data_IF_817838628959
#
_entry.id   IF_817838628959
#
_cell.length_a   1.000
_cell.length_b   1.000
_cell.length_c   1.000
_cell.angle_alpha   90.00
_cell.angle_beta   90.00
_cell.angle_gamma   90.00
#
_symmetry.space_group_name_H-M   'P 1'
#
loop_
_entity.id
_entity.type
_entity.pdbx_description
1 polymer ?
#
# COMPACT_ATOMS: atom_id res chain seq x y z
N UNK A 1 -20.30 9.07 -18.91
CA UNK A 1 -19.01 9.61 -18.55
C UNK A 1 -18.26 9.40 -17.84
N UNK A 2 -18.27 8.09 -17.15
CA UNK A 2 -17.20 7.15 -16.75
C UNK A 2 -16.37 6.69 -17.74
N UNK A 3 -15.36 6.29 -17.55
CA UNK A 3 -14.47 4.93 -18.51
C UNK A 3 -15.09 4.23 -18.58
N UNK A 4 -15.41 3.82 -19.88
CA UNK A 4 -15.55 2.25 -20.68
C UNK A 4 -14.23 1.43 -20.35
N UNK A 5 -12.81 1.78 -20.45
CA UNK A 5 -12.20 0.89 -19.91
C UNK A 5 -10.83 1.16 -19.48
N UNK A 6 -10.06 0.39 -18.88
CA UNK A 6 -9.04 0.89 -17.95
C UNK A 6 -7.27 0.15 -17.80
N UNK A 7 -6.54 1.07 -17.57
CA UNK A 7 -5.44 0.62 -17.53
C UNK A 7 -4.65 -0.15 -16.40
N UNK A 8 -5.54 -0.67 -15.45
CA UNK A 8 -4.90 -1.76 -14.64
C UNK A 8 -4.50 -3.08 -14.95
N UNK A 9 -3.88 -3.52 -14.41
CA UNK A 9 -3.75 -5.11 -14.77
C UNK A 9 -5.04 -6.10 -14.73
N UNK A 10 -6.22 -5.51 -14.64
CA UNK A 10 -6.93 -6.55 -14.45
C UNK A 10 -7.80 -6.83 -15.99
N UNK A 11 -7.73 -5.56 -16.50
CA UNK A 11 -8.30 -5.67 -18.09
C UNK A 11 -6.59 -5.67 -19.24
N UNK A 12 -5.15 -6.25 -18.78
CA UNK A 12 -4.67 -6.55 -19.76
C UNK A 12 -4.70 -8.16 -20.10
N UNK A 13 -4.57 -7.88 -21.55
CA UNK A 13 -4.35 -8.97 -22.34
C UNK A 13 -3.30 -10.02 -21.68
N UNK A 14 -3.50 -11.43 -22.19
CA UNK A 14 -2.27 -12.15 -21.80
C UNK A 14 -1.16 -11.70 -22.05
N UNK A 15 -1.08 -11.18 -23.26
CA UNK A 15 0.39 -10.59 -23.48
C UNK A 15 1.21 -9.58 -22.41
N UNK A 16 0.14 -8.44 -22.47
CA UNK A 16 0.54 -7.54 -21.48
C UNK A 16 0.91 -7.88 -20.28
N UNK A 17 -0.25 -8.76 -19.60
CA UNK A 17 0.15 -9.37 -18.01
C UNK A 17 1.42 -10.26 -18.16
N UNK A 18 1.61 -11.02 -19.16
CA UNK A 18 3.35 -11.11 -19.54
C UNK A 18 4.26 -10.58 -18.91
N UNK A 19 4.32 -9.35 -19.71
CA UNK A 19 5.02 -8.11 -19.42
C UNK A 19 5.28 -7.93 -17.78
N UNK A 20 4.40 -8.26 -16.73
CA UNK A 20 4.74 -8.65 -15.12
C UNK A 20 5.36 -9.59 -14.43
N UNK A 21 5.68 -10.67 -15.34
CA UNK A 21 5.34 -12.09 -14.93
C UNK A 21 6.59 -11.82 -14.12
N UNK A 22 6.81 -12.65 -12.72
CA UNK A 22 8.20 -12.01 -11.81
C UNK A 22 7.77 -11.14 -10.99
N UNK A 23 6.89 -10.54 -10.79
CA UNK A 23 6.51 -8.94 -10.68
C UNK A 23 5.76 -10.14 -9.27
N UNK A 24 5.46 -9.13 -7.98
CA UNK A 24 4.23 -9.10 -6.71
C UNK A 24 2.78 -8.47 -7.36
N UNK A 25 2.62 -7.84 -8.45
CA UNK A 25 1.65 -7.55 -9.20
C UNK A 25 1.27 -8.07 -10.04
N UNK A 26 1.70 -9.21 -10.62
CA UNK A 26 1.52 -10.67 -11.52
C UNK A 26 0.57 -11.64 -11.11
N UNK A 27 1.70 -12.04 -9.73
CA UNK A 27 0.84 -12.86 -8.68
C UNK A 27 -0.36 -12.42 -8.31
N UNK A 28 -0.52 -11.35 -7.97
CA UNK A 28 -1.32 -10.20 -7.21
C UNK A 28 -3.03 -10.43 -8.26
N UNK A 29 -2.70 -9.64 -9.46
CA UNK A 29 -3.29 -9.73 -10.57
C UNK A 29 -4.23 -10.76 -10.52
N UNK A 30 -3.26 -12.04 -10.91
CA UNK A 30 -3.84 -13.30 -10.95
C UNK A 30 -5.01 -14.03 -10.01
N UNK A 31 -4.67 -13.89 -9.00
CA UNK A 31 -5.75 -14.14 -8.02
C UNK A 31 -6.38 -13.16 -7.54
N UNK A 32 -6.64 -11.61 -7.75
CA UNK A 32 -7.70 -10.81 -8.03
C UNK A 32 -8.66 -11.31 -8.66
N UNK A 33 -8.29 -11.49 -10.05
CA UNK A 33 -8.87 -12.11 -11.10
C UNK A 33 -9.81 -13.30 -11.07
N UNK A 34 -9.40 -14.61 -10.30
CA UNK A 34 -10.14 -15.58 -9.75
C UNK A 34 -10.61 -15.39 -8.94
N UNK A 35 -10.47 -14.46 -8.08
CA UNK A 35 -10.80 -13.99 -6.88
C UNK A 35 -12.64 -13.46 -6.76
N UNK A 36 -12.80 -12.16 -8.13
CA UNK A 36 -13.37 -11.80 -8.61
C UNK A 36 -14.52 -12.25 -9.66
N UNK A 37 -13.81 -13.04 -9.99
CA UNK A 37 -14.99 -14.37 -11.18
C UNK A 37 -15.62 -14.98 -10.40
N UNK A 38 -15.17 -15.76 -9.23
CA UNK A 38 -15.46 -16.56 -7.95
C UNK A 38 -16.65 -16.08 -7.42
N UNK A 39 -16.09 -14.70 -6.57
CA UNK A 39 -17.49 -13.98 -6.30
C UNK A 39 -18.69 -13.34 -7.18
N UNK A 40 -18.79 -12.87 -8.72
CA UNK A 40 -19.43 -13.05 -9.51
C UNK A 40 -20.42 -13.82 -9.50
N UNK A 41 -19.39 -15.23 -10.23
CA UNK A 41 -20.21 -16.24 -10.21
C UNK A 41 -21.17 -17.14 -9.00
N UNK A 42 -20.43 -16.64 -7.81
CA UNK A 42 -21.29 -17.56 -6.43
C UNK A 42 -21.88 -16.53 -5.59
N UNK A 43 -22.11 -14.97 -5.97
CA UNK A 43 -22.74 -13.78 -5.12
C UNK A 43 -23.35 -13.19 -6.33
N UNK A 44 -22.75 -12.42 -7.18
CA UNK A 44 -23.35 -11.20 -7.65
C UNK A 44 -24.09 -11.34 -8.69
N UNK A 45 -23.67 -12.23 -9.38
CA UNK A 45 -24.61 -12.67 -10.48
C UNK A 45 -26.60 -12.52 -10.45
N UNK A 46 -26.30 -13.47 -9.58
CA UNK A 46 -27.49 -13.90 -9.23
C UNK A 46 -28.20 -13.27 -7.92
N UNK A 47 -27.68 -11.94 -7.08
CA UNK A 47 -28.31 -10.82 -6.62
C UNK A 47 -28.69 -10.14 -7.52
N UNK A 48 -28.24 -9.42 -8.43
CA UNK A 48 -27.89 -8.66 -9.24
C UNK A 48 -29.02 -8.91 -10.64
N UNK A 49 -29.47 -10.35 -10.77
CA UNK A 49 -30.37 -10.74 -11.77
C UNK A 49 -31.98 -10.65 -11.05
N UNK A 50 -31.92 -10.98 -9.70
CA UNK A 50 -33.31 -10.82 -8.71
C UNK A 50 -33.60 -8.99 -8.35
N UNK A 51 -32.38 -8.27 -8.77
CA UNK A 51 -32.98 -6.55 -8.67
C UNK A 51 -33.44 -6.56 -9.78
N UNK A 52 -32.29 -7.07 -11.00
CA UNK A 52 -32.41 -6.20 -12.09
C UNK A 52 -34.86 -6.74 -12.77
N UNK A 53 -34.65 -8.17 -12.39
CA UNK A 53 -36.38 -8.61 -12.11
C UNK A 53 -37.44 -7.22 -11.34
N UNK A 54 -37.01 -7.23 -10.48
CA UNK A 54 -37.94 -6.59 -9.31
C UNK A 54 -38.26 -5.32 -10.37
N UNK A 55 -36.81 -4.72 -10.50
CA UNK A 55 -36.91 -3.19 -11.33
C UNK A 55 -37.90 -3.32 -12.96
N UNK A 56 -37.77 -4.50 -12.90
CA UNK A 56 -38.91 -4.42 -14.42
C UNK A 56 -37.34 -4.77 -15.54
N UNK A 57 -36.29 -5.19 -15.36
CA UNK A 57 -35.50 -5.34 -16.52
C UNK A 57 -34.90 -6.64 -16.56
N UNK A 58 -35.88 -7.55 -16.21
CA UNK A 58 -35.57 -8.90 -16.52
C UNK A 58 -35.07 -9.71 -18.07
N UNK A 59 -34.53 -8.61 -18.67
CA UNK A 59 -34.31 -8.90 -20.17
C UNK A 59 -32.71 -8.46 -20.22
N UNK A 60 -32.22 -7.75 -19.27
CA UNK A 60 -30.96 -7.64 -18.89
C UNK A 60 -29.94 -8.48 -18.20
N UNK A 61 -28.92 -9.16 -19.30
CA UNK A 61 -28.06 -10.43 -18.93
C UNK A 61 -26.79 -9.57 -18.06
N UNK A 62 -26.52 -10.00 -16.85
CA UNK A 62 -25.00 -8.92 -16.47
C UNK A 62 -24.25 -10.29 -16.88
N UNK A 63 -22.90 -9.80 -17.41
CA UNK A 63 -21.46 -10.78 -17.44
C UNK A 63 -20.95 -9.92 -16.58
N UNK A 64 -19.98 -10.97 -16.46
CA UNK A 64 -18.56 -10.63 -15.45
C UNK A 64 -17.68 -9.69 -15.80
N UNK A 65 -17.94 -8.92 -17.20
CA UNK A 65 -17.04 -7.75 -17.90
C UNK A 65 -17.74 -6.51 -17.12
N UNK A 66 -18.69 -6.17 -16.89
CA UNK A 66 -20.11 -5.42 -15.88
C UNK A 66 -19.66 -5.49 -14.75
N UNK A 67 -19.40 -6.65 -13.74
CA UNK A 67 -18.86 -6.55 -12.92
C UNK A 67 -17.68 -5.88 -12.37
N UNK A 68 -16.92 -6.50 -13.59
CA UNK A 68 -15.29 -5.95 -13.68
C UNK A 68 -14.96 -4.50 -13.59
N UNK A 69 -16.35 -4.03 -15.09
CA UNK A 69 -16.03 -2.33 -14.80
C UNK A 69 -16.25 -1.91 -13.63
N UNK A 70 -17.84 -2.24 -12.51
CA UNK A 70 -18.26 -1.80 -11.76
C UNK A 70 -17.12 -1.70 -10.55
N UNK A 71 -16.09 -2.90 -10.11
CA UNK A 71 -15.27 -3.15 -9.15
C UNK A 71 -14.11 -1.71 -9.86
N UNK A 72 -13.85 -1.53 -10.66
CA UNK A 72 -12.54 -0.84 -11.35
C UNK A 72 -12.91 0.63 -11.23
N UNK A 73 -14.24 0.60 -11.55
CA UNK A 73 -14.89 1.74 -11.03
C UNK A 73 -14.72 2.69 -10.06
N UNK A 74 -15.38 1.49 -9.37
CA UNK A 74 -14.81 2.05 -7.92
C UNK A 74 -13.38 2.00 -6.83
N UNK A 75 -12.39 1.09 -7.05
CA UNK A 75 -11.36 1.14 -6.85
C UNK A 75 -10.15 2.58 -7.63
N UNK A 76 -10.41 2.65 -8.37
CA UNK A 76 -10.12 4.13 -9.13
C UNK A 76 -10.39 5.56 -8.90
N UNK A 77 -11.87 5.27 -8.51
CA UNK A 77 -12.44 6.80 -8.20
C UNK A 77 -13.06 6.81 -6.48
N UNK A 78 -13.07 5.98 -5.93
CA UNK A 78 -13.72 5.98 -4.74
C UNK A 78 -12.39 7.01 -3.65
N UNK A 79 -13.09 7.89 -2.62
CA UNK A 79 -12.32 8.44 -2.02
C UNK A 79 -13.03 8.20 -0.39
N UNK A 80 -12.18 8.14 0.25
CA UNK A 80 -12.57 8.26 2.17
C UNK A 80 -13.25 9.48 2.54
N UNK A 81 -14.57 9.25 2.72
CA UNK A 81 -15.07 10.79 2.76
C UNK A 81 -15.74 10.75 4.55
N UNK A 82 -15.06 11.26 5.35
CA UNK A 82 -15.78 12.05 6.43
C UNK A 82 -17.38 12.25 6.48
N UNK A 83 -18.34 11.52 7.40
CA UNK A 83 -19.26 11.56 7.15
C UNK A 83 -19.91 11.82 9.05
N UNK A 84 -21.32 12.86 9.04
CA UNK A 84 -21.20 12.10 10.32
C UNK A 84 -22.16 10.80 10.33
N UNK A 85 -21.73 10.04 11.76
CA UNK A 85 -22.40 8.69 11.61
C UNK A 85 -23.75 8.66 11.52
N UNK A 86 -24.81 9.89 11.52
CA UNK A 86 -26.60 9.91 11.78
C UNK A 86 -26.44 9.62 9.92
N UNK A 87 -25.73 9.80 9.11
CA UNK A 87 -26.13 10.10 7.31
C UNK A 87 -25.69 8.84 6.97
N UNK A 88 -24.79 8.11 7.62
CA UNK A 88 -24.38 6.69 7.57
C UNK A 88 -25.23 5.30 7.93
N UNK A 89 -25.47 5.92 9.37
CA UNK A 89 -26.39 5.36 10.07
C UNK A 89 -27.63 5.55 10.72
N UNK A 90 -28.79 6.03 9.38
CA UNK A 90 -29.66 6.83 10.20
C UNK A 90 -30.73 6.00 11.37
N UNK A 91 -30.80 6.57 12.93
CA UNK A 91 -31.54 6.25 13.76
C UNK A 91 -32.85 6.25 13.23
N UNK A 92 -33.42 4.96 13.13
CA UNK A 92 -34.82 4.60 12.43
C UNK A 92 -35.41 5.51 13.98
N UNK A 93 -36.29 6.53 13.74
CA UNK A 93 -37.30 7.11 14.38
C UNK A 93 -38.33 6.00 15.10
N UNK A 94 -38.01 5.21 16.07
CA UNK A 94 -38.90 4.13 16.72
C UNK A 94 -40.57 4.98 16.35
N UNK A 95 -41.06 4.52 15.76
CA UNK A 95 -43.03 4.93 15.94
C UNK A 95 -43.45 4.65 17.38
N UNK A 96 -43.31 5.23 18.31
CA UNK A 96 -43.45 5.41 19.51
C UNK A 96 -43.78 6.59 20.05
N UNK A 97 -44.67 7.89 19.03
CA UNK A 97 -45.79 8.56 20.04
C UNK A 97 -46.72 8.92 19.36
N UNK A 98 -47.80 8.04 19.09
CA UNK A 98 -48.66 8.28 18.99
C UNK A 98 -49.81 7.52 20.32
N UNK A 99 -49.44 8.28 21.58
CA UNK A 99 -50.28 8.23 22.78
C UNK A 99 -50.80 9.26 22.80
N UNK A 100 -52.45 8.61 22.07
CA UNK A 100 -53.36 9.63 22.45
C UNK A 100 -53.48 10.43 23.94
N UNK A 101 -53.53 11.72 24.00
CA UNK A 101 -54.02 12.05 25.28
C UNK A 101 -55.68 11.99 25.29
N UNK A 102 -55.82 10.67 26.04
CA UNK A 102 -57.37 10.60 26.67
C UNK A 102 -58.07 12.17 27.43
N UNK A 103 -59.14 12.55 26.86
CA UNK A 103 -59.77 13.60 26.89
C UNK A 103 -60.30 14.12 28.51
N UNK A 104 -59.26 14.91 29.00
CA UNK A 104 -60.23 15.20 30.21
C UNK A 104 -60.76 17.02 30.21
N UNK A 105 -61.65 17.19 30.27
CA UNK A 105 -62.17 18.87 30.04
C UNK A 105 -62.03 19.16 31.36
N UNK A 106 -61.33 20.42 31.83
CA UNK A 106 -61.90 21.19 32.51
C UNK A 106 -60.72 22.85 32.70
N UNK A 107 -61.28 23.93 32.62
CA UNK A 107 -61.25 25.33 32.06
C UNK A 107 -60.91 25.99 33.22
N UNK A 108 -59.60 26.77 32.76
CA UNK A 108 -59.63 28.36 33.49
C UNK A 108 -58.21 28.32 34.36
N UNK A 109 -57.36 29.27 34.50
CA UNK A 109 -57.39 30.30 34.30
C UNK A 109 -55.69 30.73 33.77
N UNK A 110 -55.30 31.69 32.62
CA UNK A 110 -54.58 33.20 32.76
C UNK A 110 -53.87 33.09 33.63
N UNK A 111 -52.49 33.06 33.35
CA UNK A 111 -51.95 34.62 33.10
C UNK A 111 -50.40 34.85 32.47
N UNK A 112 -50.29 36.00 32.02
CA UNK A 112 -49.38 36.50 30.68
C UNK A 112 -47.57 36.26 31.05
N UNK A 113 -46.91 35.66 29.86
CA UNK A 113 -46.00 36.48 29.92
C UNK A 113 -45.24 36.97 28.63
N UNK A 114 -44.57 37.85 28.00
CA UNK A 114 -44.27 37.58 26.30
C UNK A 114 -43.27 37.16 26.08
N UNK A 115 -42.95 36.40 25.01
CA UNK A 115 -41.94 36.50 24.04
C UNK A 115 -40.68 36.39 24.49
N UNK A 116 -40.28 35.45 24.49
CA UNK A 116 -38.89 35.44 23.81
C UNK A 116 -38.18 33.94 23.24
N UNK A 117 -37.99 34.39 21.92
CA UNK A 117 -37.22 33.73 20.70
C UNK A 117 -36.80 32.27 21.08
N UNK A 118 -37.23 31.11 21.01
CA UNK A 118 -36.26 30.25 21.13
C UNK A 118 -35.61 29.88 19.96
N UNK A 119 -34.67 30.66 19.49
CA UNK A 119 -33.14 29.88 18.69
C UNK A 119 -33.33 28.39 19.48
N UNK A 120 -33.87 27.50 18.69
CA UNK A 120 -33.45 26.20 18.77
C UNK A 120 -32.30 26.06 18.48
N UNK A 121 -30.88 26.34 19.50
CA UNK A 121 -29.46 25.70 19.45
C UNK A 121 -29.83 24.49 19.32
N UNK A 122 -29.44 23.71 18.20
CA UNK A 122 -29.06 22.54 18.34
C UNK A 122 -27.98 22.44 18.86
N UNK A 123 -27.61 21.89 19.91
CA UNK A 123 -26.29 21.81 20.51
C UNK A 123 -25.84 20.79 19.55
N UNK A 124 -24.62 21.23 19.19
CA UNK A 124 -23.50 20.53 18.27
C UNK A 124 -23.45 18.72 19.73
N UNK A 125 -24.15 17.72 19.26
CA UNK A 125 -23.81 16.42 19.28
C UNK A 125 -22.89 16.59 18.61
N UNK A 126 -21.73 16.46 19.16
CA UNK A 126 -19.96 15.55 18.41
C UNK A 126 -20.57 14.14 17.66
N UNK A 127 -21.31 14.31 17.13
CA UNK A 127 -21.52 13.37 16.08
C UNK A 127 -20.18 12.36 15.62
N UNK A 128 -20.47 11.30 16.25
CA UNK A 128 -18.87 10.45 15.83
C UNK A 128 -18.83 10.51 14.05
N UNK A 129 -17.52 10.65 13.37
CA UNK A 129 -17.10 10.83 12.42
C UNK A 129 -17.25 9.50 12.11
N UNK A 130 -17.48 8.78 10.95
CA UNK A 130 -17.40 7.74 10.48
C UNK A 130 -16.64 7.99 9.14
N UNK A 131 -15.70 7.60 8.74
CA UNK A 131 -15.05 7.10 7.19
C UNK A 131 -15.87 6.36 6.32
N UNK A 132 -16.36 6.69 5.22
CA UNK A 132 -17.22 6.41 4.19
C UNK A 132 -16.10 6.12 2.85
N UNK A 133 -15.98 5.12 1.99
CA UNK A 133 -15.41 4.78 0.59
C UNK A 133 -17.03 5.20 -0.20
N UNK A 134 -16.53 6.04 -1.05
CA UNK A 134 -17.23 6.59 -2.07
C UNK A 134 -16.92 7.16 -3.25
N UNK A 135 -18.07 7.59 -4.08
CA UNK A 135 -17.59 8.40 -5.84
C UNK A 135 -18.39 9.56 -5.27
N UNK A 136 -17.37 10.52 -5.60
CA UNK A 136 -17.95 12.02 -5.83
C UNK A 136 -17.64 12.44 -6.84
N UNK A 137 -18.82 12.64 -7.43
CA UNK A 137 -19.10 13.14 -8.57
C UNK A 137 -18.36 14.49 -9.39
N UNK A 138 -17.15 14.81 -10.27
CA UNK A 138 -16.80 15.68 -10.31
C UNK A 138 -15.60 16.09 -9.75
N UNK A 139 -15.18 16.01 -8.45
CA UNK A 139 -13.91 15.63 -7.75
C UNK A 139 -13.49 14.56 -8.18
N UNK A 140 -14.12 13.28 -8.39
CA UNK A 140 -13.27 12.35 -9.32
C UNK A 140 -12.96 12.36 -10.83
N UNK A 141 -13.20 13.28 -11.59
CA UNK A 141 -12.96 13.56 -12.76
C UNK A 141 -11.22 14.42 -12.07
N UNK A 142 -10.76 15.10 -11.45
CA UNK A 142 -9.42 15.30 -11.00
C UNK A 142 -8.01 14.57 -11.17
N UNK A 143 -6.87 14.59 -12.10
CA UNK A 143 -6.07 13.81 -12.11
C UNK A 143 -5.19 13.71 -11.40
N UNK A 144 -4.03 12.70 -10.95
CA UNK A 144 -3.25 13.02 -10.05
C UNK A 144 -1.61 13.75 -10.52
N UNK A 145 -1.07 14.64 -9.46
CA UNK A 145 0.12 15.39 -9.52
C UNK A 145 0.84 15.07 -8.56
N UNK A 146 2.47 15.05 -8.52
CA UNK A 146 3.17 15.07 -7.42
C UNK A 146 3.23 16.71 -6.42
N UNK A 147 2.72 17.72 -7.79
CA UNK A 147 2.67 19.08 -7.62
C UNK A 147 1.72 19.80 -7.60
N UNK A 148 0.34 19.10 -6.92
CA UNK A 148 -1.28 19.09 -7.10
C UNK A 148 -1.36 20.77 -6.87
N UNK A 149 -2.13 20.97 -7.73
CA UNK A 149 -2.58 22.62 -7.41
C UNK A 149 -3.84 22.78 -6.33
N UNK A 150 -4.69 21.43 -6.67
CA UNK A 150 -6.26 22.36 -5.57
C UNK A 150 -6.16 20.59 -4.95
N UNK A 151 -6.56 20.95 -3.80
CA UNK A 151 -7.08 19.73 -2.65
C UNK A 151 -8.34 19.82 -2.45
N UNK A 152 -9.01 18.82 -1.87
CA UNK A 152 -10.26 18.49 -1.55
C UNK A 152 -10.54 18.87 0.02
N UNK A 153 -11.90 19.27 0.40
CA UNK A 153 -12.10 19.56 1.97
C UNK A 153 -13.62 19.05 2.08
N UNK A 154 -14.04 18.63 3.39
CA UNK A 154 -15.89 18.55 3.35
C UNK A 154 -16.30 19.76 4.05
N UNK A 155 -16.75 21.02 3.85
CA UNK A 155 -17.56 21.46 4.44
C UNK A 155 -18.71 20.71 5.50
N UNK A 156 -17.97 20.45 6.77
CA UNK A 156 -19.17 20.13 7.29
C UNK A 156 -20.31 20.81 7.75
N UNK A 157 -20.29 22.34 8.11
CA UNK A 157 -21.62 22.87 8.30
C UNK A 157 -21.95 23.93 6.87
N UNK A 158 -21.65 23.78 5.82
CA UNK A 158 -22.21 24.27 4.71
C UNK A 158 -21.47 26.03 4.46
N UNK A 159 -21.16 26.54 5.88
CA UNK A 159 -20.44 27.95 5.69
C UNK A 159 -19.91 28.43 4.03
N UNK A 160 -18.87 27.40 3.64
CA UNK A 160 -18.23 27.72 2.07
C UNK A 160 -18.74 27.55 1.13
N UNK A 161 -19.99 26.12 1.61
CA UNK A 161 -20.31 26.26 -0.18
C UNK A 161 -21.89 25.91 0.34
N UNK A 162 -22.39 26.71 1.21
CA UNK A 162 -23.98 26.83 1.32
C UNK A 162 -24.65 25.44 1.96
N UNK A 163 -24.42 24.53 1.65
CA UNK A 163 -24.89 22.90 1.72
C UNK A 163 -23.74 22.07 3.00
N UNK A 164 -24.48 22.02 4.10
CA UNK A 164 -23.48 21.14 5.12
C UNK A 164 -23.10 19.63 4.31
N UNK A 165 -21.80 19.46 4.84
CA UNK A 165 -20.98 18.03 4.58
C UNK A 165 -21.32 17.98 2.91
N UNK A 166 -21.35 19.01 2.13
CA UNK A 166 -20.55 19.12 0.91
C UNK A 166 -19.13 18.93 0.55
N UNK A 167 -18.82 18.20 -0.14
CA UNK A 167 -17.17 18.32 -0.77
C UNK A 167 -16.55 18.99 -1.72
N UNK A 168 -15.54 19.78 -1.55
CA UNK A 168 -15.32 21.28 -2.38
C UNK A 168 -13.77 21.49 -3.09
N UNK A 169 -13.51 21.69 -3.85
CA UNK A 169 -11.96 22.12 -4.63
C UNK A 169 -11.09 23.37 -3.53
N UNK A 170 -10.50 23.03 -3.11
CA UNK A 170 -9.55 24.22 -2.91
C UNK A 170 -8.08 24.26 -3.38
N UNK A 171 -7.75 25.83 -3.72
CA UNK A 171 -6.72 25.90 -4.69
C UNK A 171 -5.18 25.82 -3.63
N UNK A 172 -4.56 24.71 -3.64
CA UNK A 172 -3.04 24.63 -3.14
C UNK A 172 -1.69 25.85 -4.18
N UNK A 173 -2.35 25.85 -5.03
CA UNK A 173 -1.28 26.47 -5.72
C UNK A 173 -0.80 28.52 -5.46
N UNK A 174 0.58 28.06 -5.02
CA UNK A 174 1.34 29.51 -4.50
C UNK A 174 1.37 30.27 -5.57
N UNK A 175 0.83 30.19 -6.82
CA UNK A 175 0.81 31.25 -7.57
C UNK A 175 -0.62 31.38 -8.09
N UNK A 176 -0.74 32.21 -9.00
CA UNK A 176 -2.15 32.60 -9.72
C UNK A 176 -2.84 31.53 -10.89
N UNK A 177 -3.79 30.73 -10.56
CA UNK A 177 -3.74 29.85 -11.79
C UNK A 177 -4.16 30.11 -12.60
N UNK A 178 -3.45 29.15 -13.97
CA UNK A 178 -3.63 30.06 -15.17
C UNK A 178 -4.94 29.08 -15.83
N UNK A 179 -5.40 30.36 -16.82
CA UNK A 179 -6.68 29.87 -17.53
C UNK A 179 -5.78 28.55 -18.63
N UNK A 180 -7.36 27.39 -18.66
CA UNK A 180 -6.65 26.32 -19.35
C UNK A 180 -5.50 25.42 -18.97
N UNK A 181 -5.05 25.96 -17.37
CA UNK A 181 -4.18 24.32 -16.98
C UNK A 181 -5.26 24.01 -16.40
N UNK A 182 -5.36 21.95 -16.29
CA UNK A 182 -5.73 21.18 -15.67
C UNK A 182 -5.25 21.57 -14.61
N UNK A 183 -6.82 21.49 -13.39
CA UNK A 183 -6.66 20.81 -11.81
C UNK A 183 -6.65 19.72 -11.85
N UNK A 184 -5.02 19.70 -11.00
CA UNK A 184 -4.36 18.24 -10.47
C UNK A 184 -4.67 18.26 -9.29
N UNK A 185 -5.48 17.12 -8.21
CA UNK A 185 -5.30 16.47 -6.84
C UNK A 185 -3.84 15.64 -6.75
N UNK A 186 -4.11 15.55 -5.35
CA UNK A 186 -2.73 14.21 -5.10
C UNK A 186 -3.23 13.33 -4.15
N UNK A 187 -3.29 11.89 -5.01
CA UNK A 187 -3.76 10.93 -4.45
C UNK A 187 -3.07 10.34 -3.55
N UNK A 188 -2.21 10.76 -3.18
CA UNK A 188 -1.26 10.44 -1.81
C UNK A 188 0.09 9.63 -2.23
N UNK A 189 0.99 9.79 -1.63
CA UNK A 189 2.41 9.29 -1.86
C UNK A 189 2.12 7.54 -2.39
N UNK A 190 1.95 7.40 -3.24
CA UNK A 190 1.75 6.09 -3.60
C UNK A 190 2.85 5.73 -5.28
N UNK A 191 3.50 4.31 -4.69
CA UNK A 191 4.51 3.96 -5.30
C UNK A 191 3.77 3.24 -6.69
N UNK A 192 4.77 2.97 -7.35
CA UNK A 192 4.19 2.35 -8.83
C UNK A 192 3.21 0.97 -8.63
N UNK A 193 3.40 0.61 -8.13
CA UNK A 193 2.74 -0.90 -7.79
C UNK A 193 1.44 -0.63 -7.58
N UNK A 194 1.15 0.55 -6.88
CA UNK A 194 0.16 0.67 -6.00
C UNK A 194 -1.04 1.96 -7.37
N UNK A 195 -0.37 2.44 -7.99
CA UNK A 195 -0.97 3.07 -9.11
C UNK A 195 -1.10 2.88 -10.34
N UNK A 196 -0.64 1.41 -10.41
CA UNK A 196 -1.07 0.79 -11.91
C UNK A 196 -2.01 -0.60 -11.41
N UNK A 197 -1.87 -0.99 -10.40
CA UNK A 197 -3.10 -1.93 -10.00
C UNK A 197 -4.29 -0.99 -9.96
N UNK A 198 -4.65 -0.20 -8.88
CA UNK A 198 -5.64 0.48 -8.28
C UNK A 198 -6.12 1.60 -9.83
N UNK A 199 -5.32 2.42 -10.49
CA UNK A 199 -5.59 3.34 -11.41
C UNK A 199 -5.46 3.49 -12.47
N UNK A 200 -4.20 2.41 -12.67
CA UNK A 200 -3.84 1.61 -14.13
C UNK A 200 -2.40 2.95 -14.96
N UNK A 201 -1.46 3.49 -14.07
CA UNK A 201 -0.86 4.49 -14.38
C UNK A 201 0.37 4.22 -14.16
N UNK A 202 1.35 4.57 -14.39
CA UNK A 202 2.99 4.69 -13.45
C UNK A 202 3.41 6.33 -14.03
N UNK A 203 4.18 6.60 -12.69
CA UNK A 203 5.09 7.59 -13.05
C UNK A 203 6.57 7.25 -13.12
N UNK A 204 7.11 8.31 -13.87
CA UNK A 204 8.78 7.43 -14.66
C UNK A 204 9.01 8.16 -13.29
N UNK A 205 10.17 7.53 -12.82
CA UNK A 205 11.39 7.48 -11.59
C UNK A 205 10.73 8.24 -10.31
N UNK A 206 9.53 7.42 -10.39
CA UNK A 206 8.94 7.75 -8.93
C UNK A 206 9.23 7.61 -7.53
N UNK A 207 9.42 8.62 -7.15
CA UNK A 207 10.35 9.07 -5.85
C UNK A 207 9.62 7.96 -4.06
N UNK A 208 8.02 7.38 -4.45
CA UNK A 208 7.21 7.12 -3.72
C UNK A 208 7.62 5.55 -3.85
N UNK A 209 7.93 4.91 -4.75
CA UNK A 209 8.30 3.95 -5.23
C UNK A 209 8.66 2.79 -4.00
N UNK A 210 8.23 1.22 -3.83
CA UNK A 210 8.62 0.39 -2.57
C UNK A 210 8.98 -0.80 -3.59
N UNK A 211 9.79 -1.40 -2.78
CA UNK A 211 10.35 -2.86 -2.95
C UNK A 211 9.13 -3.96 -1.44
N UNK A 212 8.19 -4.63 -1.86
CA UNK A 212 8.05 -5.79 -1.09
C UNK A 212 8.78 -6.84 -1.06
N UNK A 213 9.66 -7.33 0.32
CA UNK A 213 10.31 -8.65 0.17
C UNK A 213 9.24 -9.33 1.19
N UNK A 214 9.15 -10.64 1.16
CA UNK A 214 8.31 -11.55 1.78
C UNK A 214 9.06 -12.94 1.89
N UNK A 215 9.05 -13.30 3.36
CA UNK A 215 9.47 -15.08 3.55
C UNK A 215 8.28 -15.76 3.02
N UNK A 216 8.36 -16.60 2.68
CA UNK A 216 7.12 -17.55 2.15
C UNK A 216 6.44 -18.27 3.26
N UNK A 217 5.09 -17.80 3.52
CA UNK A 217 4.90 -18.89 4.89
C UNK A 217 4.85 -20.40 4.69
N UNK A 218 4.92 -21.04 3.25
CA UNK A 218 4.62 -22.30 2.90
C UNK A 218 5.95 -22.81 3.44
N UNK A 219 6.85 -22.10 3.45
CA UNK A 219 8.51 -22.18 3.80
C UNK A 219 8.51 -22.46 4.95
N UNK A 220 7.62 -21.98 6.34
CA UNK A 220 8.21 -22.33 7.26
C UNK A 220 7.73 -23.76 8.29
N UNK A 221 6.82 -24.09 7.42
CA UNK A 221 6.65 -25.30 8.13
C UNK A 221 7.34 -26.24 7.59
N UNK A 222 8.52 -26.05 6.78
CA UNK A 222 9.54 -26.97 5.83
C UNK A 222 10.77 -27.04 6.91
N UNK A 223 11.07 -25.83 7.76
CA UNK A 223 12.46 -25.66 8.53
C UNK A 223 12.87 -26.10 9.45
N UNK A 224 13.88 -26.82 10.16
CA UNK A 224 14.21 -26.95 11.03
C UNK A 224 13.57 -26.24 12.29
N UNK A 225 13.00 -27.42 13.56
CA UNK A 225 12.33 -26.69 14.66
C UNK A 225 10.96 -25.71 14.04
N UNK A 226 10.41 -25.83 13.34
CA UNK A 226 9.39 -24.91 12.31
C UNK A 226 8.57 -25.04 13.54
N UNK A 227 8.19 -25.97 14.72
CA UNK A 227 7.28 -25.69 16.32
C UNK A 227 7.56 -24.72 16.76
N UNK A 228 8.72 -24.69 17.07
CA UNK A 228 9.05 -23.80 18.64
C UNK A 228 10.01 -22.55 17.97
N UNK A 229 10.33 -22.21 16.24
CA UNK A 229 10.21 -21.29 15.84
C UNK A 229 8.71 -20.57 15.47
N UNK A 230 7.81 -21.19 15.09
CA UNK A 230 6.34 -20.58 15.15
C UNK A 230 5.98 -20.34 16.37
N UNK A 231 5.98 -20.77 17.53
CA UNK A 231 6.07 -20.72 19.09
C UNK A 231 6.19 -18.84 19.43
N UNK A 232 7.72 -18.73 18.82
CA UNK A 232 8.70 -17.68 18.97
C UNK A 232 7.76 -16.52 18.14
N UNK A 233 7.45 -16.82 16.80
CA UNK A 233 7.07 -16.01 15.73
C UNK A 233 5.38 -15.36 16.37
N UNK A 234 5.07 -16.23 17.09
CA UNK A 234 3.84 -15.73 17.48
C UNK A 234 3.44 -14.98 18.59
N UNK A 235 4.32 -15.29 19.27
CA UNK A 235 4.65 -14.23 20.30
C UNK A 235 5.37 -13.08 20.16
N UNK A 236 6.42 -12.93 19.00
CA UNK A 236 7.07 -11.87 18.07
C UNK A 236 5.50 -10.80 17.70
N UNK A 237 4.86 -11.66 17.72
CA UNK A 237 3.45 -11.03 16.25
C UNK A 237 4.16 -11.24 14.89
N UNK A 238 4.75 -11.81 14.61
CA UNK A 238 6.11 -11.68 13.63
C UNK A 238 5.36 -11.32 12.04
N UNK A 239 5.63 -10.23 11.69
CA UNK A 239 5.24 -10.09 9.91
C UNK A 239 6.83 -10.90 9.21
N UNK A 240 5.83 -11.41 8.85
CA UNK A 240 6.89 -11.83 7.27
C UNK A 240 7.10 -11.51 5.79
N UNK A 241 6.24 -9.92 5.75
CA UNK A 241 6.82 -9.06 5.14
C UNK A 241 6.93 -7.98 5.14
N UNK A 242 7.73 -7.62 4.32
CA UNK A 242 8.32 -5.76 4.65
C UNK A 242 7.73 -5.04 3.23
N UNK A 243 7.75 -3.83 3.48
CA UNK A 243 7.65 -2.67 2.16
C UNK A 243 9.42 -2.34 2.64
N UNK A 244 10.35 -1.73 1.28
CA UNK A 244 11.25 -1.08 1.70
C UNK A 244 10.86 0.22 0.42
N UNK A 245 10.88 1.24 0.84
CA UNK A 245 10.43 2.51 0.26
C UNK A 245 11.93 3.12 -0.49
N UNK A 246 11.77 3.55 -1.04
CA UNK A 246 13.20 4.22 -2.46
C UNK A 246 13.83 4.97 -1.45
N UNK A 247 12.89 5.71 -0.92
CA UNK A 247 13.49 7.15 0.08
C UNK A 247 14.72 6.21 1.35
N UNK A 248 14.03 5.40 1.91
CA UNK A 248 14.85 4.65 2.61
C UNK A 248 16.42 4.22 1.91
N UNK A 249 16.08 4.72 0.95
CA UNK A 249 18.23 4.42 0.48
C UNK A 249 19.01 5.29 0.87
N UNK A 250 18.43 6.88 0.91
CA UNK A 250 18.87 7.79 1.10
C UNK A 250 19.54 7.87 2.54
N UNK A 251 19.64 7.21 3.33
CA UNK A 251 20.07 6.84 5.04
C UNK A 251 20.66 5.75 4.76
N UNK A 252 20.90 5.09 4.17
CA UNK A 252 21.66 3.52 3.96
C UNK A 252 23.00 4.11 3.63
N UNK A 253 24.03 2.54 3.65
CA UNK A 253 25.13 2.87 3.32
C UNK A 253 25.77 3.27 1.92
N UNK A 254 24.67 3.74 0.75
CA UNK A 254 24.44 3.93 -0.56
C UNK A 254 23.71 4.95 -0.67
N UNK A 255 23.68 6.59 -0.43
CA UNK A 255 22.37 7.41 -0.44
C UNK A 255 22.53 7.48 -2.01
N UNK A 256 21.35 7.65 -2.53
CA UNK A 256 21.28 8.36 -4.05
C UNK A 256 21.32 9.58 -4.06
N UNK A 257 20.95 10.50 -3.70
CA UNK A 257 20.95 11.93 -3.22
C UNK A 257 22.10 12.49 -2.49
N UNK A 258 23.38 12.61 -3.59
CA UNK A 258 23.99 14.10 -2.58
C UNK A 258 23.91 15.08 -2.80
N UNK A 259 22.20 15.80 -2.17
CA UNK A 259 22.18 16.86 -1.75
C UNK A 259 23.26 17.66 -1.02
N UNK A 260 24.19 18.34 -1.26
CA UNK A 260 24.54 19.11 0.07
C UNK A 260 23.87 20.13 0.50
N UNK A 261 23.26 19.72 2.34
CA UNK A 261 22.10 20.32 2.66
C UNK A 261 21.64 20.08 3.92
N UNK A 262 22.87 20.12 4.88
CA UNK A 262 22.82 20.31 6.52
C UNK A 262 22.36 18.94 7.19
N UNK A 263 23.06 18.64 7.88
CA UNK A 263 22.74 17.47 8.89
C UNK A 263 21.19 17.95 9.89
N UNK A 264 20.00 17.80 8.91
CA UNK A 264 19.12 17.62 9.77
C UNK A 264 19.34 16.20 10.52
N UNK A 265 19.86 16.23 12.01
CA UNK A 265 19.87 15.02 12.47
C UNK A 265 17.99 15.07 13.34
N UNK A 266 17.17 15.18 12.39
CA UNK A 266 15.86 14.57 13.27
C UNK A 266 15.83 13.05 11.75
N UNK A 267 16.42 12.53 11.57
CA UNK A 267 15.63 10.55 11.53
C UNK A 267 14.81 10.66 12.80
N UNK A 268 13.59 10.33 12.33
CA UNK A 268 13.02 9.61 13.62
C UNK A 268 13.74 8.81 14.11
N UNK A 269 14.36 8.80 15.09
CA UNK A 269 14.74 7.74 16.11
C UNK A 269 13.84 6.40 16.54
N UNK A 270 12.95 6.23 15.57
CA UNK A 270 12.33 5.25 16.02
C UNK A 270 12.95 4.29 16.94
N UNK A 271 13.61 4.17 18.36
CA UNK A 271 13.89 3.12 19.07
C UNK A 271 15.20 2.83 18.37
N UNK A 272 16.01 3.53 18.87
CA UNK A 272 17.32 2.94 19.19
C UNK A 272 16.78 1.63 20.32
N UNK A 273 17.48 0.22 19.84
CA UNK A 273 16.87 -0.64 20.64
C UNK A 273 18.19 -0.85 21.30
N UNK A 274 17.89 -0.58 22.61
CA UNK A 274 18.87 -0.99 23.86
C UNK A 274 18.72 -2.57 24.26
N UNK A 275 18.93 -3.63 23.07
CA UNK A 275 18.43 -4.93 23.14
C UNK A 275 19.22 -5.57 24.06
N UNK A 276 20.88 -5.35 24.99
CA UNK A 276 21.61 -5.98 25.37
C UNK A 276 21.23 -6.74 26.66
N UNK A 277 20.20 -7.32 26.97
CA UNK A 277 20.01 -8.02 28.00
C UNK A 277 20.81 -8.33 29.05
N UNK A 278 21.97 -8.93 28.59
CA UNK A 278 23.35 -9.28 29.27
C UNK A 278 24.47 -8.26 29.40
N UNK A 279 23.95 -7.15 28.46
CA UNK A 279 25.35 -6.53 28.48
C UNK A 279 26.81 -7.30 27.57
N UNK A 280 26.65 -8.22 27.18
CA UNK A 280 27.84 -9.38 25.95
C UNK A 280 27.77 -8.27 24.92
N UNK A 281 26.48 -8.73 23.99
CA UNK A 281 26.31 -8.19 23.17
C UNK A 281 26.71 -6.65 22.70
N UNK A 282 27.50 -6.34 22.16
CA UNK A 282 27.48 -4.70 21.88
C UNK A 282 26.92 -4.58 20.99
N UNK A 283 25.85 -2.83 20.63
CA UNK A 283 25.62 -2.63 19.66
C UNK A 283 26.05 -2.57 18.38
N UNK A 284 26.14 -2.93 16.92
CA UNK A 284 27.01 -3.08 16.00
C UNK A 284 26.81 -1.45 15.61
N UNK A 285 28.00 -1.03 14.99
CA UNK A 285 28.92 -0.03 14.50
C UNK A 285 27.32 0.65 13.42
N UNK A 286 27.23 -0.55 12.44
CA UNK A 286 26.56 -0.06 11.30
C UNK A 286 24.86 0.45 11.48
N UNK A 287 24.53 -0.32 12.92
CA UNK A 287 22.83 -0.15 12.64
C UNK A 287 22.34 1.29 12.52
N UNK A 288 23.13 2.35 12.70
CA UNK A 288 21.89 3.93 12.32
C UNK A 288 22.15 3.89 10.66
N UNK A 289 22.89 2.96 10.06
CA UNK A 289 22.38 2.82 8.27
C UNK A 289 22.09 1.69 7.58
N UNK A 290 21.44 1.19 8.44
CA UNK A 290 20.78 -0.28 8.37
C UNK A 290 19.21 0.31 7.63
N UNK A 291 19.09 -0.09 6.52
CA UNK A 291 17.73 0.65 5.62
C UNK A 291 16.22 -0.66 5.78
N UNK A 292 16.57 -1.56 6.69
CA UNK A 292 15.50 -2.61 6.43
C UNK A 292 15.06 -2.43 7.77
N UNK A 293 13.36 -2.47 7.75
CA UNK A 293 12.38 -2.45 9.17
C UNK A 293 12.88 -3.23 10.48
N UNK A 294 13.35 -3.06 11.53
CA UNK A 294 13.30 -3.73 12.38
C UNK A 294 12.51 -4.91 12.85
N UNK A 295 11.34 -4.84 12.85
CA UNK A 295 10.02 -5.97 13.20
C UNK A 295 11.23 -7.11 12.33
N UNK A 296 10.64 -6.56 10.40
CA UNK A 296 11.23 -7.75 9.88
C UNK A 296 12.57 -8.26 10.01
N UNK A 297 13.38 -7.80 10.24
CA UNK A 297 14.93 -8.25 10.75
C UNK A 297 14.84 -9.08 11.71
N UNK A 298 13.83 -8.89 13.15
CA UNK A 298 13.73 -9.60 14.19
C UNK A 298 12.59 -11.00 13.81
N UNK A 299 11.92 -11.10 12.87
CA UNK A 299 11.04 -12.06 12.33
C UNK A 299 12.09 -13.12 11.54
N UNK A 300 13.32 -12.69 10.56
CA UNK A 300 14.55 -13.15 10.20
C UNK A 300 15.97 -14.17 11.27
N UNK A 301 16.14 -12.78 11.88
CA UNK A 301 16.22 -13.86 12.63
C UNK A 301 15.46 -15.25 13.59
N UNK A 302 14.63 -14.87 13.91
CA UNK A 302 14.27 -15.94 14.27
C UNK A 302 13.57 -17.13 13.24
N UNK A 303 14.01 -16.91 12.54
CA UNK A 303 13.76 -18.18 11.33
C UNK A 303 15.16 -18.83 10.77
N UNK A 304 15.92 -17.48 10.71
CA UNK A 304 17.20 -18.29 10.30
C UNK A 304 18.00 -18.75 11.48
N UNK A 305 17.67 -18.85 12.78
CA UNK A 305 18.25 -19.49 14.15
C UNK A 305 18.33 -20.59 14.21
N UNK A 306 19.54 -21.08 13.94
CA UNK A 306 20.60 -22.19 14.64
C UNK A 306 19.79 -23.38 15.36
N UNK A 307 20.36 -24.66 15.52
CA UNK A 307 20.12 -25.37 16.55
C UNK A 307 20.54 -24.83 17.91
N UNK A 308 21.88 -25.07 18.09
CA UNK A 308 22.78 -24.05 19.54
C UNK A 308 21.70 -23.21 20.10
N UNK A 309 21.16 -22.02 19.20
CA UNK A 309 21.13 -20.32 19.53
C UNK A 309 19.92 -20.71 20.02
N UNK A 310 18.68 -21.54 19.32
CA UNK A 310 17.61 -22.07 19.40
C UNK A 310 17.35 -22.03 21.25
N UNK A 311 18.51 -23.22 21.41
CA UNK A 311 18.67 -23.77 22.75
C UNK A 311 19.32 -22.76 23.82
N UNK A 312 19.82 -21.85 23.37
CA UNK A 312 20.39 -20.83 24.01
C UNK A 312 19.40 -19.57 24.33
N UNK A 313 18.50 -19.42 23.19
CA UNK A 313 17.08 -18.51 23.43
C UNK A 313 16.16 -19.04 24.63
N UNK A 314 15.84 -20.32 24.33
CA UNK A 314 14.88 -21.10 25.12
C UNK A 314 15.54 -21.06 26.64
N UNK A 315 16.72 -21.36 27.07
CA UNK A 315 17.52 -21.24 28.14
C UNK A 315 17.27 -19.55 28.55
N UNK A 316 17.50 -18.55 28.08
CA UNK A 316 17.32 -16.92 28.28
C UNK A 316 15.82 -16.63 28.71
N UNK A 317 15.11 -17.40 28.02
CA UNK A 317 13.34 -17.23 27.93
C UNK A 317 13.04 -18.11 29.47
N UNK A 318 13.32 -19.38 29.86
CA UNK A 318 13.22 -19.99 30.92
C UNK A 318 13.32 -19.59 32.23
N UNK A 319 14.86 -18.73 32.38
CA UNK A 319 15.13 -18.09 33.48
C UNK A 319 14.46 -16.95 34.10
N UNK A 320 14.26 -16.62 32.73
CA UNK A 320 12.76 -14.89 32.55
C UNK A 320 11.91 -15.41 33.45
N UNK A 321 10.43 -16.33 32.56
CA UNK A 321 10.00 -16.89 33.48
C UNK A 321 9.58 -17.90 34.58
N UNK A 322 10.55 -18.10 35.16
CA UNK A 322 10.95 -18.21 36.42
C UNK A 322 10.52 -19.55 36.75
N UNK A 323 10.85 -20.62 38.04
CA UNK A 323 10.82 -21.99 38.25
C UNK A 323 9.75 -22.33 38.08
N UNK A 324 8.05 -21.12 38.18
CA UNK A 324 6.98 -21.88 38.04
C UNK A 324 6.31 -21.02 36.78
N UNK A 325 6.85 -20.66 36.05
CA UNK A 325 6.18 -19.75 34.64
C UNK A 325 5.40 -18.76 35.19
N UNK A 326 5.35 -17.86 36.13
CA UNK A 326 4.39 -16.97 36.84
C UNK A 326 4.40 -16.10 35.60
N UNK A 327 5.23 -15.31 35.20
CA UNK A 327 5.61 -14.46 34.43
C UNK A 327 5.57 -14.95 32.86
N UNK A 328 3.98 -14.09 32.01
CA UNK A 328 4.09 -14.21 30.47
C UNK A 328 5.21 -13.54 29.72
N UNK A 329 5.48 -14.07 28.99
CA UNK A 329 6.67 -13.45 27.68
C UNK A 329 6.25 -12.50 27.15
N UNK A 330 6.93 -11.39 26.93
CA UNK A 330 6.43 -10.28 26.20
C UNK A 330 7.14 -10.67 24.56
N UNK A 331 6.67 -9.68 23.68
CA UNK A 331 7.16 -9.55 22.46
C UNK A 331 8.24 -9.20 22.83
N UNK A 332 9.09 -7.94 23.39
CA UNK A 332 10.02 -7.53 23.53
C UNK A 332 11.33 -8.36 24.93
N UNK A 333 10.53 -9.11 25.76
CA UNK A 333 11.48 -10.34 25.92
C UNK A 333 12.51 -11.15 25.39
N UNK A 334 11.13 -11.54 24.24
CA UNK A 334 11.65 -12.84 23.13
C UNK A 334 12.64 -11.88 22.09
N UNK A 335 11.94 -10.60 21.25
CA UNK A 335 13.18 -9.86 20.36
C UNK A 335 14.41 -10.36 21.31
N UNK A 336 14.65 -9.52 22.63
CA UNK A 336 16.16 -9.11 23.03
C UNK A 336 16.76 -10.45 23.06
N UNK A 337 16.49 -11.38 23.56
CA UNK A 337 16.71 -12.89 23.95
C UNK A 337 17.34 -13.76 22.24
N UNK A 338 16.31 -13.42 21.39
CA UNK A 338 16.50 -13.85 19.76
C UNK A 338 17.93 -12.47 19.53
N UNK A 339 18.22 -11.69 19.92
CA UNK A 339 18.49 -10.13 19.25
C UNK A 339 20.23 -10.87 20.01
N UNK A 340 20.33 -10.75 21.53
CA UNK A 340 21.55 -11.20 22.36
C UNK A 340 21.97 -12.56 21.59
N UNK A 341 21.62 -13.56 21.20
CA UNK A 341 22.22 -15.03 20.92
C UNK A 341 22.36 -14.96 19.37
N UNK A 342 21.38 -14.41 18.59
CA UNK A 342 21.34 -14.37 17.00
C UNK A 342 22.36 -13.66 16.20
N UNK A 343 22.39 -11.99 17.13
CA UNK A 343 22.72 -11.29 16.12
C UNK A 343 22.42 -10.99 14.73
N UNK A 344 22.63 -10.44 13.80
CA UNK A 344 22.19 -9.84 12.55
C UNK A 344 22.84 -10.89 11.36
N UNK A 345 23.56 -11.44 11.50
CA UNK A 345 24.62 -12.61 10.53
C UNK A 345 23.62 -13.30 9.42
N UNK A 346 23.17 -14.44 10.57
CA UNK A 346 22.03 -15.43 9.62
C UNK A 346 21.01 -14.53 9.05
N UNK A 347 20.15 -13.41 9.53
CA UNK A 347 19.27 -12.65 9.38
C UNK A 347 19.37 -11.65 7.57
N UNK A 348 20.68 -11.28 7.87
CA UNK A 348 21.23 -10.46 6.92
C UNK A 348 21.27 -11.71 5.28
N UNK A 349 22.25 -12.95 6.01
CA UNK A 349 22.47 -13.42 5.05
C UNK A 349 20.89 -14.13 4.06
N UNK A 350 19.75 -14.35 5.22
CA UNK A 350 18.56 -14.87 4.83
C UNK A 350 18.01 -13.63 3.80
N UNK A 351 18.29 -12.14 3.94
CA UNK A 351 17.24 -10.96 3.40
C UNK A 351 18.56 -11.28 2.11
N UNK A 352 19.59 -11.29 1.77
CA UNK A 352 20.19 -11.34 1.08
C UNK A 352 19.80 -12.70 -0.23
N UNK A 353 19.42 -13.77 0.47
CA UNK A 353 19.12 -14.81 -0.48
C UNK A 353 17.48 -14.49 -0.51
N UNK A 354 16.89 -14.19 -0.17
CA UNK A 354 15.48 -13.77 -0.33
C UNK A 354 15.96 -12.55 -1.68
N UNK A 355 15.81 -11.94 -1.52
CA UNK A 355 16.65 -10.36 -2.46
C UNK A 355 17.22 -11.09 -3.72
N UNK A 356 18.13 -12.10 -4.01
CA UNK A 356 18.44 -12.55 -4.90
C UNK A 356 17.72 -13.43 -5.91
N UNK A 357 16.72 -13.61 -4.94
CA UNK A 357 15.58 -15.48 -5.61
C UNK A 357 14.52 -14.13 -5.93
N UNK A 358 14.63 -12.95 -5.15
CA UNK A 358 13.34 -12.05 -6.45
C UNK A 358 14.32 -11.42 -7.45
N UNK A 359 15.61 -10.71 -7.26
CA UNK A 359 15.67 -10.44 -8.70
C UNK A 359 16.07 -11.78 -9.21
N UNK A 360 16.54 -13.36 -9.53
CA UNK A 360 16.04 -14.48 -10.41
C UNK A 360 14.58 -14.45 -11.01
N UNK A 361 13.47 -14.13 -10.47
CA UNK A 361 12.21 -14.40 -10.82
C UNK A 361 11.50 -13.00 -11.36
N UNK A 362 12.21 -12.02 -11.20
CA UNK A 362 12.10 -10.45 -12.08
C UNK A 362 12.87 -10.60 -13.58
N UNK A 363 13.96 -11.46 -13.64
CA UNK A 363 14.67 -11.90 -14.71
C UNK A 363 14.29 -13.17 -15.42
N UNK A 364 13.92 -13.81 -15.05
CA UNK A 364 13.99 -15.06 -15.02
C UNK A 364 13.08 -14.89 -16.68
N UNK A 365 11.97 -14.05 -17.27
CA UNK A 365 11.36 -13.98 -18.35
C UNK A 365 11.16 -12.53 -19.28
N UNK A 366 11.99 -11.40 -18.25
CA UNK A 366 11.98 -10.14 -19.20
C UNK A 366 13.46 -9.78 -19.17
N UNK A 367 14.30 -10.62 -18.69
CA UNK A 367 15.64 -9.84 -18.62
C UNK A 367 16.52 -8.62 -17.39
N UNK A 368 17.53 -8.06 -18.09
CA UNK A 368 17.96 -7.12 -17.30
C UNK A 368 17.25 -5.72 -17.25
N UNK A 369 17.92 -5.09 -15.99
CA UNK A 369 17.58 -3.66 -15.80
C UNK A 369 17.85 -3.14 -17.40
N UNK A 370 18.70 -3.22 -17.87
CA UNK A 370 19.24 -2.73 -19.24
C UNK A 370 18.28 -2.78 -19.88
N UNK A 371 18.05 -4.34 -20.20
CA UNK A 371 17.34 -4.53 -21.41
C UNK A 371 15.42 -3.78 -21.45
N UNK A 372 15.44 -3.64 -20.40
CA UNK A 372 13.79 -2.70 -20.00
C UNK A 372 14.50 -1.11 -20.28
N UNK A 373 15.38 -0.70 -19.93
CA UNK A 373 16.00 0.34 -20.55
C UNK A 373 16.13 0.57 -21.93
N UNK A 374 16.58 -0.57 -22.48
CA UNK A 374 16.90 -0.37 -24.07
C UNK A 374 15.20 -0.49 -24.41
N UNK A 375 14.23 -1.24 -23.76
CA UNK A 375 12.99 -1.30 -24.33
C UNK A 375 12.20 0.04 -24.72
N UNK A 376 12.55 0.54 -23.35
CA UNK A 376 11.71 1.99 -23.01
C UNK A 376 12.25 3.20 -24.02
N UNK A 377 13.35 2.84 -24.03
CA UNK A 377 14.19 4.00 -24.99
C UNK A 377 13.92 3.72 -26.18
N UNK A 378 13.66 2.79 -26.66
CA UNK A 378 13.09 2.33 -28.42
C UNK A 378 11.24 2.87 -28.36
N UNK A 379 10.61 2.32 -27.51
CA UNK A 379 8.91 2.78 -27.03
C UNK A 379 8.40 3.77 -28.10
N UNK A 380 7.86 3.12 -28.73
CA UNK A 380 6.89 4.54 -29.87
C UNK A 380 5.20 3.63 -28.84
N UNK A 381 4.77 4.78 -28.79
CA UNK A 381 3.46 4.22 -27.66
C UNK A 381 2.11 4.57 -28.73
N UNK A 382 0.89 3.29 -28.74
CA UNK A 382 0.19 3.55 -29.47
C UNK A 382 -0.89 3.69 -28.73
N UNK A 383 -2.22 4.34 -28.57
CA UNK A 383 -2.89 3.99 -27.68
C UNK A 383 -4.51 3.66 -28.91
N UNK A 384 -4.06 2.98 -29.59
CA UNK A 384 -5.19 2.33 -30.81
C UNK A 384 -4.60 1.52 -31.77
N UNK A 385 -5.45 0.49 -32.46
CA UNK A 385 -5.15 -0.50 -33.29
C UNK A 385 -5.10 0.62 -34.44
N UNK A 386 -5.78 1.72 -34.92
CA UNK A 386 -5.92 2.35 -36.09
C UNK A 386 -4.77 3.16 -36.09
N UNK A 387 -4.24 3.58 -34.96
CA UNK A 387 -2.77 4.53 -34.89
C UNK A 387 -1.20 3.45 -35.42
N UNK A 388 -1.72 2.27 -35.36
CA UNK A 388 -0.16 1.71 -35.84
C UNK A 388 -0.31 1.62 -37.33
N UNK A 389 -0.84 2.09 -38.55
CA UNK A 389 -1.08 2.30 -39.59
C UNK A 389 -0.26 3.31 -39.75
N UNK A 390 -0.88 4.69 -39.06
CA UNK A 390 -0.69 6.09 -39.36
C UNK A 390 0.67 6.09 -38.82
N UNK A 391 1.17 5.57 -37.48
CA UNK A 391 2.38 5.69 -36.89
C UNK A 391 3.54 4.96 -38.04
N UNK A 392 3.61 3.78 -38.71
CA UNK A 392 4.13 2.93 -39.42
C UNK A 392 4.12 3.66 -41.18
N UNK A 393 3.28 4.18 -41.77
CA UNK A 393 3.62 5.02 -42.39
C UNK A 393 4.34 6.83 -42.60
N UNK A 394 5.01 7.84 -41.45
CA UNK A 394 5.02 8.18 -41.03
C UNK A 394 6.91 8.00 -40.62
N UNK A 395 7.17 6.63 -40.42
CA UNK A 395 8.50 6.47 -40.11
C UNK A 395 9.11 6.32 -41.59
N UNK A 396 9.44 7.34 -42.13
CA UNK A 396 10.65 7.15 -43.03
C UNK A 396 11.70 6.69 -43.03
N UNK A 397 12.31 5.47 -43.77
CA UNK A 397 14.04 5.00 -43.39
C UNK A 397 15.16 6.18 -43.32
N UNK A 398 15.07 6.86 -42.50
CA UNK A 398 16.64 7.68 -42.29
C UNK A 398 17.68 7.12 -42.30
N UNK A 399 18.34 7.07 -43.88
CA UNK A 399 19.84 5.88 -43.27
C UNK A 399 20.53 6.67 -42.03
N UNK A 400 20.95 6.00 -41.13
CA UNK A 400 22.35 6.09 -40.55
C UNK A 400 21.62 6.10 -38.50
N UNK A 401 20.65 5.49 -38.45
CA UNK A 401 20.78 5.12 -36.92
C UNK A 401 19.89 3.83 -37.00
N UNK A 402 20.95 3.02 -35.93
CA UNK A 402 20.72 1.31 -36.32
C UNK A 402 19.74 0.92 -35.16
N UNK A 403 18.67 1.58 -34.75
CA UNK A 403 17.87 0.84 -33.70
C UNK A 403 16.38 1.71 -34.72
N UNK A 404 16.10 -0.07 -34.66
CA UNK A 404 14.68 0.26 -34.97
C UNK A 404 13.66 0.24 -34.00
N UNK A 405 11.97 1.48 -34.29
CA UNK A 405 11.59 1.98 -33.02
C UNK A 405 10.66 0.86 -32.95
N UNK A 406 10.47 0.02 -31.59
CA UNK A 406 9.83 -0.94 -31.54
C UNK A 406 8.12 0.12 -30.53
N UNK A 407 7.26 -0.75 -31.41
CA UNK A 407 5.64 -0.15 -31.04
C UNK A 407 5.27 -0.84 -29.79
N UNK A 408 4.04 -0.12 -28.82
CA UNK A 408 4.22 -1.01 -27.87
C UNK A 408 2.58 -0.05 -27.50
N UNK A 409 1.63 -0.73 -27.09
CA UNK A 409 0.68 -0.40 -25.93
C UNK A 409 1.14 0.44 -24.73
N UNK A 410 0.40 1.45 -24.33
CA UNK A 410 0.50 2.10 -23.27
C UNK A 410 0.32 1.03 -22.10
N UNK A 411 -0.51 -0.03 -21.73
CA UNK A 411 -0.54 -1.01 -20.76
C UNK A 411 0.62 -1.43 -20.82
N UNK A 412 1.40 -2.07 -22.01
CA UNK A 412 3.06 -2.56 -22.14
C UNK A 412 4.00 -1.95 -21.77
N UNK A 413 3.87 -0.16 -22.39
CA UNK A 413 4.71 0.85 -21.50
C UNK A 413 5.01 0.33 -20.05
N UNK A 414 3.71 0.14 -19.29
CA UNK A 414 3.67 0.69 -18.02
C UNK A 414 3.95 -0.31 -17.23
N UNK A 415 3.58 -1.64 -17.93
CA UNK A 415 4.49 -2.53 -17.29
C UNK A 415 5.98 -3.21 -17.49
N UNK A 416 6.36 -2.09 -17.88
CA UNK A 416 7.90 -2.25 -18.51
C UNK A 416 8.58 -1.16 -17.63
N UNK A 417 8.06 -0.16 -17.44
CA UNK A 417 7.63 0.92 -16.51
C UNK A 417 8.29 0.51 -15.09
N UNK A 418 7.05 -0.03 -14.58
CA UNK A 418 7.29 -0.77 -13.19
C UNK A 418 8.02 -1.93 -13.15
N UNK A 419 8.06 -2.83 -13.83
CA UNK A 419 9.21 -4.01 -13.54
C UNK A 419 10.77 -3.38 -13.47
N UNK A 420 11.00 -2.76 -14.04
CA UNK A 420 12.17 -1.85 -13.99
C UNK A 420 12.41 -1.62 -12.99
N UNK A 421 11.52 -0.48 -12.34
CA UNK A 421 11.69 -0.07 -10.94
C UNK A 421 11.82 -1.26 -9.98
N UNK A 422 11.53 -2.26 -10.14
CA UNK A 422 11.43 -3.24 -8.88
C UNK A 422 12.17 -3.88 -9.36
N UNK A 423 12.85 -4.29 -10.45
CA UNK A 423 14.54 -4.84 -10.88
C UNK A 423 15.87 -3.82 -9.80
N UNK A 424 15.38 -2.50 -10.66
CA UNK A 424 16.24 -1.40 -10.00
C UNK A 424 16.25 -1.25 -8.03
N UNK A 425 14.97 -1.19 -7.74
CA UNK A 425 15.02 -1.12 -6.49
C UNK A 425 15.67 -2.82 -5.69
N UNK A 426 15.46 -3.82 -6.17
CA UNK A 426 15.65 -5.24 -6.19
C UNK A 426 17.22 -5.35 -5.96
N UNK A 427 18.04 -4.82 -6.45
CA UNK A 427 19.49 -4.43 -6.90
C UNK A 427 19.97 -3.73 -5.68
N UNK A 428 19.37 -2.07 -5.87
CA UNK A 428 20.07 -0.91 -4.79
C UNK A 428 19.61 -1.80 -3.21
N UNK A 429 18.63 -2.16 -2.95
CA UNK A 429 18.50 -3.35 -1.73
C UNK A 429 19.70 -4.17 -1.51
N UNK A 430 19.98 -5.08 -2.43
CA UNK A 430 20.61 -6.25 -2.64
C UNK A 430 21.70 -5.49 -1.97
N UNK A 431 22.43 -4.54 -2.81
CA UNK A 431 23.93 -3.61 -2.29
C UNK A 431 23.77 -3.78 -0.61
N UNK A 432 22.65 -2.87 -0.42
CA UNK A 432 22.82 -2.43 1.30
C UNK A 432 22.73 -3.83 1.62
N UNK A 433 22.13 -4.92 1.54
CA UNK A 433 21.93 -6.20 2.55
C UNK A 433 23.44 -6.78 2.08
N UNK A 434 24.33 -6.80 1.38
CA UNK A 434 25.54 -7.84 0.96
C UNK A 434 26.49 -6.29 1.66
N UNK A 435 26.65 -5.33 1.93
CA UNK A 435 27.34 -4.43 2.27
C UNK A 435 26.95 -4.29 4.41
N UNK A 436 25.80 -4.34 4.61
CA UNK A 436 25.45 -4.94 6.08
C UNK A 436 25.81 -5.94 6.75
N UNK A 437 25.73 -7.32 5.75
CA UNK A 437 26.28 -8.95 6.17
C UNK A 437 27.70 -8.71 6.14
N UNK A 438 28.44 -8.34 5.48
CA UNK A 438 29.80 -8.13 5.67
C UNK A 438 30.34 -7.22 6.73
N UNK A 439 29.57 -5.98 6.68
CA UNK A 439 30.01 -5.98 8.54
C UNK A 439 29.95 -6.80 9.37
N UNK A 440 28.59 -7.30 9.56
CA UNK A 440 28.24 -7.96 10.68
C UNK A 440 29.11 -9.26 10.58
N UNK A 441 29.61 -10.22 9.59
CA UNK A 441 30.55 -10.89 9.96
C UNK A 441 31.85 -10.97 10.44
N UNK A 442 32.08 -9.31 10.09
CA UNK A 442 33.35 -8.39 10.34
C UNK A 442 33.63 -8.60 11.78
N UNK A 443 32.56 -7.86 12.24
CA UNK A 443 31.87 -7.15 13.87
C UNK A 443 31.98 -8.67 14.88
N UNK A 444 31.60 -9.50 14.05
CA UNK A 444 31.17 -10.87 14.56
C UNK A 444 33.08 -12.27 15.15
N UNK A 445 33.26 -11.74 14.23
CA UNK A 445 34.82 -12.32 13.90
C UNK A 445 35.81 -11.51 14.81
N UNK A 446 35.31 -10.57 15.15
CA UNK A 446 36.36 -9.61 16.69
C UNK A 446 35.59 -9.79 18.16
N UNK A 447 34.83 -10.27 18.20
CA UNK A 447 33.76 -10.80 19.19
C UNK A 447 34.24 -12.04 19.87
N UNK A 448 34.50 -12.75 19.46
CA UNK A 448 35.55 -14.29 19.75
C UNK A 448 36.77 -14.62 19.03
N UNK A 449 37.64 -13.75 19.95
CA UNK A 449 39.29 -14.57 19.70
C UNK A 449 39.10 -16.18 19.88
N UNK A 450 40.17 -16.44 19.35
CA UNK A 450 40.58 -18.29 19.29
C UNK A 450 41.01 -18.67 21.18
#
# INVERSE_FOLDING_TARGET
>A
MLPTTFGNPLWFSDDELQELRGTTLYRATELQKKSLLSLYESKVKDIVKKLLTLDGNSEIEVCFEDFLWANSVFWSRALNIPMPHSYVFPEMQDAQDICDPEADEKRSQIEQSDNLTKEGTCNPMTGDTVWVEGLVPGIDFCNHDLKPIATWEVDGTGLASGVPFSMYLISAAQSPLQIDQEIYISYGNKGNEELLYLYGFVIDDNTDDYLMVHYPAEAINTISFSESKNQLLEVQKAELRCLLPKTSLDNGFFPLNTQNGEENNKSKADQVCNYSWSGQRKMPSYVNKLVFPEKFMTTLRTIAMQEDELFKVSSMLEELAGPERERQLSDTDVQSAVWEVCGDSGALQLLVDLLRVKMMDLEESSGTEENDLDLLKKALIIDSHEDSKQCLSNLSPKENDSEEPKLMTRNKWSAIVYRRGQKQLTRLFLKEAEHALQLSLNEEEFTFPC
#
